data_IF_620597710979
#
_entry.id   IF_620597710979
#
_cell.length_a   1.000
_cell.length_b   1.000
_cell.length_c   1.000
_cell.angle_alpha   90.00
_cell.angle_beta   90.00
_cell.angle_gamma   90.00
#
_symmetry.space_group_name_H-M   'P 1'
#
loop_
_entity.id
_entity.type
_entity.pdbx_description
1 polymer ?
#
# COMPACT_ATOMS: atom_id res chain seq x y z
N UNK A 1 39.48 13.04 6.31
CA UNK A 1 38.12 12.74 6.54
C UNK A 1 37.59 11.84 5.48
N UNK A 2 37.02 10.78 6.35
CA UNK A 2 36.30 9.22 5.98
C UNK A 2 35.04 9.85 4.79
N UNK A 3 35.60 9.22 3.57
CA UNK A 3 34.99 10.25 2.28
C UNK A 3 33.93 9.32 2.60
N UNK A 4 32.13 10.15 2.56
CA UNK A 4 30.98 10.05 3.03
C UNK A 4 30.29 8.66 1.64
N UNK A 5 29.30 7.86 1.89
CA UNK A 5 29.25 7.22 0.73
C UNK A 5 28.40 7.71 0.08
N UNK A 6 28.47 7.54 -1.73
CA UNK A 6 27.49 8.14 -2.69
C UNK A 6 26.11 6.96 -2.72
N UNK A 7 24.99 7.37 -2.95
CA UNK A 7 23.99 6.68 -2.50
C UNK A 7 23.02 6.80 -3.84
N UNK A 8 21.96 5.45 -4.13
CA UNK A 8 21.63 5.88 -5.35
C UNK A 8 20.18 6.10 -4.50
N UNK A 9 19.35 6.16 -4.31
CA UNK A 9 17.32 6.02 -3.91
C UNK A 9 16.57 6.13 -5.55
N UNK A 10 15.86 4.78 -5.73
CA UNK A 10 15.02 4.37 -6.81
C UNK A 10 13.63 4.94 -6.02
N UNK A 11 12.86 5.78 -6.81
CA UNK A 11 11.64 6.29 -6.89
C UNK A 11 11.60 7.38 -6.12
N UNK A 12 10.92 7.99 -6.09
CA UNK A 12 10.10 10.10 -5.29
C UNK A 12 9.09 10.12 -4.97
N UNK A 13 8.26 8.57 -5.38
CA UNK A 13 7.18 8.67 -4.16
C UNK A 13 7.08 9.01 -2.51
N UNK A 14 6.00 9.23 -1.84
CA UNK A 14 6.05 9.49 -0.33
C UNK A 14 7.52 9.40 0.40
N UNK A 15 8.05 8.13 0.30
CA UNK A 15 9.41 6.87 0.66
C UNK A 15 10.33 7.63 0.06
N UNK A 16 10.30 7.79 -1.42
CA UNK A 16 11.56 8.50 -1.71
C UNK A 16 12.00 10.08 -1.41
N UNK A 17 10.95 10.73 -1.55
CA UNK A 17 11.17 11.96 -0.97
C UNK A 17 11.79 12.00 0.36
N UNK A 18 11.17 11.38 1.63
CA UNK A 18 11.52 11.36 2.87
C UNK A 18 12.99 10.47 2.96
N UNK A 19 13.09 9.51 2.04
CA UNK A 19 14.95 9.56 2.47
C UNK A 19 15.41 10.17 1.79
N UNK A 20 15.50 10.70 0.62
CA UNK A 20 15.90 12.11 -0.05
C UNK A 20 16.95 13.01 1.15
N UNK A 21 15.44 13.71 1.53
CA UNK A 21 15.50 14.85 2.90
C UNK A 21 16.17 14.09 3.92
N UNK A 22 16.47 13.08 4.19
CA UNK A 22 17.45 12.36 5.27
C UNK A 22 18.59 12.41 4.87
N UNK A 23 18.83 12.34 3.79
CA UNK A 23 20.58 11.86 3.12
C UNK A 23 20.51 13.20 3.32
N UNK A 24 20.29 14.09 2.65
CA UNK A 24 20.07 15.90 2.50
C UNK A 24 20.54 16.30 3.63
N UNK A 25 19.59 16.43 4.85
CA UNK A 25 20.17 16.53 6.17
C UNK A 25 21.25 16.26 6.68
N UNK A 26 21.75 15.27 6.49
CA UNK A 26 23.13 14.33 6.85
C UNK A 26 24.08 14.97 6.37
N UNK A 27 24.26 15.38 5.18
CA UNK A 27 24.82 15.97 4.06
C UNK A 27 25.67 14.59 3.00
N UNK A 28 24.60 13.42 3.17
CA UNK A 28 24.77 12.58 2.40
C UNK A 28 25.14 12.88 0.76
N UNK A 29 25.94 12.45 0.20
CA UNK A 29 25.64 12.23 -1.63
C UNK A 29 24.81 11.26 -2.00
N UNK A 30 23.76 11.77 -3.04
CA UNK A 30 23.06 11.11 -3.33
C UNK A 30 22.49 11.62 -4.68
N UNK A 31 21.86 10.24 -5.50
CA UNK A 31 21.18 10.54 -6.87
C UNK A 31 20.12 9.47 -6.55
N UNK A 32 18.89 10.97 -6.70
CA UNK A 32 17.78 10.10 -6.93
C UNK A 32 16.86 9.74 -8.02
N UNK A 33 16.33 8.48 -8.74
CA UNK A 33 15.30 8.73 -10.51
C UNK A 33 14.73 7.94 -10.01
N UNK A 34 13.36 8.87 -10.76
CA UNK A 34 12.03 8.43 -10.67
C UNK A 34 11.68 8.15 -12.33
N UNK A 35 11.05 7.87 -12.70
CA UNK A 35 10.67 6.95 -13.74
C UNK A 35 9.47 7.91 -14.43
N UNK A 36 8.68 8.30 -13.50
CA UNK A 36 7.50 9.30 -13.69
C UNK A 36 8.45 10.94 -13.50
N UNK A 37 7.28 12.35 -14.64
CA UNK A 37 7.61 13.73 -14.69
C UNK A 37 7.78 14.05 -13.91
N UNK A 38 7.19 14.05 -12.43
CA UNK A 38 7.26 14.42 -10.96
C UNK A 38 7.31 13.61 -9.71
N UNK A 39 7.20 14.24 -8.75
CA UNK A 39 6.74 13.18 -7.05
C UNK A 39 5.86 12.54 -7.10
N UNK A 40 5.63 11.62 -6.01
CA UNK A 40 4.48 11.73 -5.54
C UNK A 40 4.28 10.22 -6.06
N UNK A 41 4.81 9.63 -6.80
CA UNK A 41 4.47 7.73 -6.93
C UNK A 41 3.51 7.43 -7.26
N UNK A 42 2.50 6.59 -5.65
CA UNK A 42 1.05 5.97 -6.31
C UNK A 42 -0.05 7.05 -6.47
N UNK A 43 -0.03 8.39 -5.66
CA UNK A 43 -0.91 9.03 -5.47
C UNK A 43 -0.93 9.92 -6.72
N UNK A 44 -0.01 10.09 -7.45
CA UNK A 44 0.26 10.99 -8.74
C UNK A 44 -1.20 10.62 -9.83
N UNK A 45 -1.99 10.95 -9.57
CA UNK A 45 -3.01 10.50 -10.40
C UNK A 45 -2.85 11.02 -12.14
N UNK A 46 -3.02 9.44 -12.97
CA UNK A 46 -2.58 9.28 -14.54
C UNK A 46 -1.01 9.88 -14.79
N UNK A 47 -0.13 8.97 -13.87
CA UNK A 47 0.89 8.98 -13.98
C UNK A 47 1.01 8.55 -15.42
N UNK A 48 2.19 9.41 -15.70
CA UNK A 48 2.77 8.73 -17.39
C UNK A 48 3.22 7.43 -17.61
N UNK A 49 3.88 7.02 -16.47
CA UNK A 49 4.37 5.98 -16.33
C UNK A 49 3.30 4.82 -16.06
N UNK A 50 2.61 4.92 -16.11
CA UNK A 50 1.54 4.04 -15.58
C UNK A 50 1.51 2.97 -14.40
N UNK A 51 2.22 3.76 -13.43
CA UNK A 51 2.62 2.89 -11.88
C UNK A 51 1.94 3.42 -10.77
N UNK A 52 1.08 4.45 -11.09
CA UNK A 52 -0.23 4.78 -10.14
C UNK A 52 -1.54 3.98 -10.17
N UNK A 53 -1.72 3.33 -8.87
CA UNK A 53 -3.19 2.70 -8.60
C UNK A 53 -3.99 4.28 -8.15
N UNK A 54 -3.64 5.22 -8.36
CA UNK A 54 -5.20 6.55 -8.57
C UNK A 54 -6.04 6.49 -9.28
N UNK A 55 -7.01 6.93 -8.78
CA UNK A 55 -8.32 6.97 -8.88
C UNK A 55 -9.20 8.46 -8.84
N UNK A 56 -9.99 9.21 -9.80
CA UNK A 56 -10.31 10.13 -9.43
C UNK A 56 -10.53 10.89 -8.19
N UNK A 57 -12.29 9.70 -7.66
CA UNK A 57 -12.05 10.11 -6.71
C UNK A 57 -11.46 9.72 -5.05
N UNK A 58 -10.26 9.23 -5.06
CA UNK A 58 -9.24 8.87 -3.93
C UNK A 58 -9.09 9.81 -3.45
N UNK A 59 -9.59 9.13 -2.03
CA UNK A 59 -9.40 10.38 -0.87
C UNK A 59 -7.76 9.34 0.03
N UNK A 60 -7.42 9.77 1.42
CA UNK A 60 -6.55 8.92 1.96
C UNK A 60 -7.67 8.12 3.18
N UNK A 61 -7.18 7.32 3.66
CA UNK A 61 -7.47 6.75 4.26
C UNK A 61 -7.24 7.02 5.92
N UNK A 62 -6.45 7.19 6.11
CA UNK A 62 -5.36 7.41 7.51
C UNK A 62 -6.03 8.94 7.50
N UNK A 63 -6.25 9.53 9.20
CA UNK A 63 -6.17 10.92 9.27
C UNK A 63 -4.87 11.53 8.36
N UNK A 64 -5.13 12.79 8.42
CA UNK A 64 -4.11 13.72 7.54
C UNK A 64 -3.07 13.88 9.05
N UNK A 65 -3.20 13.89 10.01
CA UNK A 65 -2.41 14.84 10.97
C UNK A 65 -1.71 13.07 11.16
N UNK A 66 -2.09 12.32 10.87
CA UNK A 66 -0.95 10.49 11.60
C UNK A 66 -0.61 10.48 10.06
N UNK A 67 -0.46 10.98 9.02
CA UNK A 67 -0.38 10.75 7.81
C UNK A 67 0.95 11.70 7.64
N UNK A 68 1.53 12.95 7.80
CA UNK A 68 2.08 14.05 7.93
C UNK A 68 3.67 13.35 7.91
N UNK A 69 4.23 14.18 7.48
CA UNK A 69 5.90 14.11 7.78
C UNK A 69 6.07 14.80 9.25
N UNK A 70 7.06 14.29 10.09
CA UNK A 70 6.96 15.30 11.56
C UNK A 70 7.41 16.48 11.35
N UNK A 71 8.40 16.57 10.45
CA UNK A 71 9.14 17.89 10.36
C UNK A 71 8.65 18.75 9.38
N UNK A 72 7.55 18.60 8.09
CA UNK A 72 6.40 18.94 7.57
C UNK A 72 5.06 19.19 7.91
N UNK A 73 4.43 19.41 8.95
CA UNK A 73 2.77 19.29 9.40
C UNK A 73 2.39 20.08 8.00
N UNK A 74 1.03 19.02 7.75
CA UNK A 74 -0.20 19.23 7.11
C UNK A 74 -0.90 20.97 7.05
N UNK A 75 -0.97 22.11 6.35
CA UNK A 75 -1.60 23.32 6.55
C UNK A 75 -2.72 23.41 7.73
N UNK A 76 -3.28 23.43 8.40
CA UNK A 76 -3.98 23.64 9.68
C UNK A 76 -5.67 23.05 9.32
N UNK A 77 -6.26 23.58 8.20
CA UNK A 77 -7.39 23.46 7.13
C UNK A 77 -7.42 22.45 6.31
N UNK A 78 -6.71 21.37 6.39
CA UNK A 78 -6.44 20.41 5.34
C UNK A 78 -7.58 19.28 6.12
N UNK A 79 -8.10 18.79 5.07
CA UNK A 79 -9.41 18.49 5.84
C UNK A 79 -8.80 17.02 6.45
N UNK A 80 -9.74 16.26 7.42
CA UNK A 80 -9.35 14.75 8.27
C UNK A 80 -9.00 14.23 7.22
N UNK A 81 -9.59 14.04 5.92
CA UNK A 81 -9.45 12.76 4.79
C UNK A 81 -9.65 13.45 3.34
N UNK A 82 -7.92 14.15 3.21
CA UNK A 82 -8.05 15.21 1.87
C UNK A 82 -8.02 13.73 0.58
N UNK A 83 -7.99 14.32 -0.67
CA UNK A 83 -7.84 13.66 -1.59
C UNK A 83 -6.32 13.64 -2.04
N UNK A 84 -5.99 13.31 -3.45
CA UNK A 84 -5.24 12.36 -4.00
C UNK A 84 -4.72 13.78 -4.31
N UNK A 85 -4.96 14.61 -4.91
CA UNK A 85 -4.50 16.43 -5.12
C UNK A 85 -4.12 16.75 -4.08
N UNK A 86 -4.60 17.13 -3.12
CA UNK A 86 -3.88 17.52 -1.68
C UNK A 86 -2.78 17.19 -1.11
N UNK A 87 -3.08 15.68 -1.44
CA UNK A 87 -1.76 15.02 -0.84
C UNK A 87 -0.80 15.35 -1.89
N UNK A 88 -1.00 14.91 -3.52
CA UNK A 88 0.07 15.92 -4.60
C UNK A 88 0.68 16.96 -3.96
N UNK A 89 0.15 17.98 -4.12
CA UNK A 89 0.25 19.42 -3.68
C UNK A 89 1.32 19.48 -2.19
N UNK A 90 1.02 18.98 -1.64
CA UNK A 90 1.65 18.73 0.30
C UNK A 90 3.09 18.10 -0.87
N UNK A 91 3.09 16.73 -1.56
CA UNK A 91 4.39 16.05 -1.65
C UNK A 91 5.18 16.88 -2.23
N UNK A 92 4.78 18.02 -3.56
CA UNK A 92 5.75 18.88 -4.22
C UNK A 92 5.91 20.08 -3.24
N UNK A 93 5.24 20.54 -2.21
CA UNK A 93 5.37 22.14 -1.81
C UNK A 93 6.66 21.28 -0.85
N UNK A 94 6.61 19.88 -0.39
CA UNK A 94 7.56 19.62 0.55
C UNK A 94 8.84 19.30 0.15
N UNK A 95 9.02 18.84 -1.34
CA UNK A 95 10.08 18.76 -2.19
C UNK A 95 10.84 20.17 -2.33
N UNK A 96 9.90 21.33 -2.97
CA UNK A 96 10.13 22.50 -2.98
C UNK A 96 10.85 23.24 -1.52
N UNK A 97 10.09 22.96 -0.61
CA UNK A 97 10.69 23.93 0.81
C UNK A 97 11.80 23.04 1.19
N UNK A 98 12.18 21.89 0.94
CA UNK A 98 13.23 20.83 1.53
C UNK A 98 14.88 21.32 0.46
N UNK A 99 14.07 22.02 -1.23
CA UNK A 99 15.15 22.01 -1.87
C UNK A 99 15.36 20.54 -2.73
N UNK A 100 14.56 19.80 -2.64
CA UNK A 100 15.11 18.10 -2.64
C UNK A 100 14.91 18.10 -4.73
N UNK A 101 14.11 19.42 -5.26
CA UNK A 101 13.80 18.95 -6.80
C UNK A 101 14.80 18.86 -7.83
N UNK A 102 16.18 19.45 -7.20
CA UNK A 102 17.50 19.75 -8.12
C UNK A 102 18.18 18.11 -7.84
N UNK A 103 17.98 17.05 -6.54
CA UNK A 103 18.77 16.16 -6.83
C UNK A 103 17.82 14.85 -7.28
N UNK A 104 16.68 15.14 -7.93
CA UNK A 104 15.47 14.22 -8.64
C UNK A 104 15.57 14.14 -9.78
N UNK A 105 16.35 12.89 -10.68
CA UNK A 105 16.23 13.04 -11.74
C UNK A 105 14.78 12.40 -12.43
N UNK A 106 14.23 13.15 -13.11
CA UNK A 106 12.99 12.43 -13.40
C UNK A 106 12.48 11.95 -14.99
N UNK A 107 11.83 11.20 -15.57
CA UNK A 107 11.71 10.52 -16.58
C UNK A 107 13.16 9.83 -16.83
N UNK A 108 13.68 9.14 -15.64
CA UNK A 108 14.37 8.51 -15.73
C UNK A 108 14.37 7.18 -14.59
N UNK A 109 14.05 5.87 -15.23
CA UNK A 109 14.16 4.69 -14.99
C UNK A 109 15.41 3.60 -14.43
N UNK A 110 15.52 3.24 -13.19
CA UNK A 110 16.51 2.16 -12.87
C UNK A 110 15.79 0.68 -13.82
N UNK A 111 16.64 0.40 -14.65
CA UNK A 111 16.80 -0.69 -15.69
C UNK A 111 17.09 -2.15 -15.17
N UNK A 112 18.49 -2.01 -14.54
CA UNK A 112 19.39 -3.02 -13.28
C UNK A 112 20.23 -2.21 -12.60
N UNK A 113 19.55 -3.29 -11.29
CA UNK A 113 20.84 -2.72 -10.44
C UNK A 113 21.26 -4.18 -9.89
N UNK A 114 22.98 -4.17 -10.17
CA UNK A 114 23.98 -5.70 -10.04
C UNK A 114 24.94 -5.11 -8.98
N UNK A 115 24.74 -5.99 -8.03
CA UNK A 115 25.92 -5.59 -7.16
C UNK A 115 27.21 -6.28 -7.15
N UNK A 116 28.71 -5.46 -7.25
CA UNK A 116 29.62 -6.17 -7.44
C UNK A 116 30.33 -7.18 -6.22
N UNK A 117 31.10 -7.80 -6.88
CA UNK A 117 32.16 -8.41 -5.31
C UNK A 117 32.57 -7.80 -3.88
N UNK A 118 32.92 -6.10 -4.82
CA UNK A 118 33.53 -5.47 -4.11
C UNK A 118 31.99 -4.52 -3.38
N UNK A 119 31.28 -5.34 -3.63
CA UNK A 119 30.28 -4.31 -2.13
C UNK A 119 29.79 -2.88 -3.16
N UNK A 120 30.18 -2.55 -4.69
CA UNK A 120 29.85 -1.34 -5.57
C UNK A 120 28.72 -1.42 -5.74
N UNK A 121 27.56 -1.32 -5.71
CA UNK A 121 26.59 -0.97 -6.98
C UNK A 121 26.40 -0.33 -8.49
N UNK A 122 26.62 -1.32 -9.56
CA UNK A 122 26.50 -0.95 -10.77
C UNK A 122 25.16 -0.87 -11.10
N UNK A 123 24.48 0.57 -11.39
CA UNK A 123 22.99 1.08 -11.75
C UNK A 123 23.20 1.27 -13.05
N UNK A 124 22.15 0.64 -14.06
CA UNK A 124 21.93 0.82 -15.31
C UNK A 124 20.60 1.73 -15.24
N UNK A 125 20.50 2.68 -15.87
CA UNK A 125 19.29 3.41 -16.38
C UNK A 125 18.62 3.28 -17.71
N UNK A 126 17.29 3.36 -17.86
CA UNK A 126 17.10 3.48 -19.10
C UNK A 126 17.44 4.28 -20.27
N UNK A 127 17.95 5.33 -19.79
CA UNK A 127 18.65 6.18 -20.64
C UNK A 127 20.07 5.92 -21.35
N UNK A 128 20.43 4.66 -20.68
CA UNK A 128 21.45 3.80 -21.02
C UNK A 128 22.79 4.20 -20.49
N UNK A 129 22.80 5.24 -19.39
CA UNK A 129 24.22 5.66 -18.02
C UNK A 129 23.96 4.37 -17.17
N UNK A 130 24.99 4.29 -17.24
CA UNK A 130 25.59 3.00 -16.25
C UNK A 130 26.69 3.57 -15.01
N UNK A 131 26.31 3.78 -13.92
CA UNK A 131 26.28 4.66 -12.39
C UNK A 131 26.67 3.65 -11.13
N UNK A 132 28.00 4.09 -10.60
CA UNK A 132 27.92 3.21 -9.39
C UNK A 132 28.00 4.19 -7.89
N UNK A 133 27.63 3.57 -6.79
CA UNK A 133 27.23 3.89 -5.92
C UNK A 133 27.60 3.12 -4.83
N UNK A 134 28.00 3.51 -3.41
CA UNK A 134 28.35 2.76 -2.89
C UNK A 134 27.19 2.28 -1.65
N UNK A 135 25.67 2.43 -1.76
CA UNK A 135 25.03 2.37 -1.23
C UNK A 135 23.49 2.20 -2.20
N UNK A 136 22.47 1.17 -1.73
CA UNK A 136 21.01 1.62 -2.53
C UNK A 136 19.83 1.55 -1.63
N UNK A 137 19.02 2.49 -1.66
CA UNK A 137 18.10 2.51 -1.38
C UNK A 137 16.94 2.79 -2.32
N UNK A 138 15.93 1.34 -2.03
CA UNK A 138 14.66 1.29 -2.60
C UNK A 138 13.98 1.22 -2.03
N UNK A 139 12.25 2.62 -3.19
CA UNK A 139 11.60 3.27 -2.74
C UNK A 139 10.76 3.37 -3.83
N UNK A 140 10.45 2.09 -4.26
CA UNK A 140 10.02 1.71 -5.76
C UNK A 140 8.70 1.60 -5.77
N UNK A 141 8.07 1.64 -4.29
CA UNK A 141 6.56 1.41 -4.02
C UNK A 141 6.13 -0.07 -4.07
N UNK A 142 4.78 -0.75 -4.06
CA UNK A 142 4.09 -2.15 -3.82
C UNK A 142 3.34 -2.14 -4.49
N UNK A 143 2.67 -0.46 -4.91
CA UNK A 143 1.06 -1.06 -5.64
C UNK A 143 0.77 -0.80 -6.81
N UNK A 144 1.98 -1.07 -7.65
CA UNK A 144 1.84 -0.97 -9.40
C UNK A 144 2.04 -2.19 -10.20
N UNK A 145 2.00 -3.06 -9.14
CA UNK A 145 1.94 -4.86 -10.23
C UNK A 145 0.95 -5.49 -9.98
N UNK A 146 -0.50 -5.46 -10.68
CA UNK A 146 -1.26 -6.03 -10.41
C UNK A 146 -1.94 -7.41 -10.16
N UNK A 147 -1.85 -7.75 -8.92
CA UNK A 147 -2.48 -9.22 -8.98
C UNK A 147 -3.80 -9.73 -9.43
N UNK A 148 -3.52 -10.49 -10.45
CA UNK A 148 -4.94 -11.58 -11.05
C UNK A 148 -4.91 -12.26 -10.44
N UNK A 149 -6.29 -12.93 -9.94
CA UNK A 149 -6.66 -14.19 -9.69
C UNK A 149 -6.11 -15.47 -10.18
N UNK A 150 -5.17 -16.06 -9.68
CA UNK A 150 -4.75 -17.25 -9.87
C UNK A 150 -4.85 -18.32 -8.27
N UNK A 151 -5.29 -19.41 -9.31
CA UNK A 151 -5.15 -19.74 -10.50
C UNK A 151 -6.68 -18.94 -10.95
N UNK A 152 -6.64 -18.55 -12.38
CA UNK A 152 -8.09 -18.21 -13.61
C UNK A 152 -9.12 -19.01 -12.72
N UNK A 153 -10.39 -18.39 -12.52
CA UNK A 153 -11.09 -19.14 -12.18
C UNK A 153 -11.67 -19.74 -13.56
N UNK A 154 -12.67 -21.05 -13.52
CA UNK A 154 -13.17 -21.57 -14.28
C UNK A 154 -14.46 -21.05 -15.21
N UNK A 155 -14.19 -21.16 -16.52
CA UNK A 155 -15.09 -20.86 -17.66
C UNK A 155 -14.38 -19.67 -18.33
N UNK A 156 -15.63 -18.90 -19.46
CA UNK A 156 -14.97 -17.93 -19.74
C UNK A 156 -15.94 -16.77 -19.98
N UNK A 157 -15.35 -15.37 -19.72
CA UNK A 157 -16.29 -14.25 -20.16
C UNK A 157 -16.21 -13.49 -20.77
N UNK A 158 -17.66 -13.37 -21.12
CA UNK A 158 -17.74 -12.38 -22.73
C UNK A 158 -17.38 -11.22 -22.94
N UNK A 159 -17.84 -10.64 -21.29
CA UNK A 159 -17.71 -9.03 -20.91
C UNK A 159 -15.83 -8.97 -20.91
N UNK A 160 -15.98 -7.58 -20.24
CA UNK A 160 -14.25 -6.84 -20.05
C UNK A 160 -14.08 -7.07 -18.86
N UNK A 161 -13.02 -7.21 -18.54
CA UNK A 161 -11.97 -7.23 -17.32
C UNK A 161 -11.54 -6.55 -17.24
N UNK A 162 -11.16 -5.46 -16.08
CA UNK A 162 -10.01 -5.05 -15.80
C UNK A 162 -9.71 -5.42 -14.62
N UNK A 163 -8.30 -4.56 -14.14
CA UNK A 163 -8.02 -4.82 -12.75
C UNK A 163 -8.17 -2.96 -12.04
N UNK A 164 -8.44 -3.24 -10.57
CA UNK A 164 -8.45 -2.24 -10.31
C UNK A 164 -7.55 -0.66 -10.25
N UNK A 165 -6.24 -1.52 -10.76
CA UNK A 165 -5.17 0.00 -11.36
C UNK A 165 -5.36 -0.03 -12.06
N UNK A 166 -6.13 -0.06 -13.59
CA UNK A 166 -6.62 0.86 -14.29
C UNK A 166 -7.56 1.81 -14.81
N UNK A 167 -8.68 1.04 -13.26
CA UNK A 167 -9.59 1.87 -12.88
C UNK A 167 -9.50 3.83 -12.71
N UNK A 168 -9.63 4.53 -13.61
CA UNK A 168 -9.83 5.35 -13.02
C UNK A 168 -10.97 7.01 -13.32
N UNK A 169 -11.68 6.41 -13.21
CA UNK A 169 -12.92 7.10 -13.17
C UNK A 169 -14.40 6.14 -13.41
N UNK A 170 -15.21 6.29 -13.36
CA UNK A 170 -16.72 6.02 -13.93
C UNK A 170 -16.77 5.84 -15.72
N UNK A 171 -15.92 6.35 -16.24
CA UNK A 171 -15.82 6.38 -17.68
C UNK A 171 -14.77 5.69 -18.47
N UNK A 172 -13.49 5.95 -17.48
CA UNK A 172 -12.14 4.93 -17.93
C UNK A 172 -11.71 4.37 -17.16
N UNK A 173 -11.00 3.39 -17.76
CA UNK A 173 -10.71 3.35 -19.13
C UNK A 173 -12.22 2.22 -20.24
N UNK A 174 -13.29 1.78 -19.18
CA UNK A 174 -14.20 1.46 -19.55
C UNK A 174 -15.57 2.39 -19.11
N UNK A 175 -16.66 2.96 -20.03
CA UNK A 175 -17.51 3.67 -19.48
C UNK A 175 -18.17 2.42 -18.74
N UNK A 176 -18.56 2.36 -17.40
CA UNK A 176 -19.37 2.16 -16.70
C UNK A 176 -20.77 2.25 -16.43
N UNK A 177 -21.37 3.02 -17.47
CA UNK A 177 -22.34 3.71 -17.08
C UNK A 177 -23.62 3.10 -18.11
N UNK A 178 -24.39 2.49 -17.07
CA UNK A 178 -25.59 1.34 -17.63
C UNK A 178 -25.45 0.38 -17.60
N UNK A 179 -24.35 -0.14 -17.04
CA UNK A 179 -23.99 -1.73 -17.11
C UNK A 179 -23.70 -2.26 -15.70
N UNK A 180 -24.05 -3.78 -16.06
CA UNK A 180 -23.99 -4.55 -14.50
C UNK A 180 -22.42 -4.49 -14.20
N UNK A 181 -21.91 -4.27 -12.87
CA UNK A 181 -20.52 -4.34 -12.67
C UNK A 181 -20.22 -5.38 -11.76
N UNK A 182 -18.85 -6.20 -11.38
CA UNK A 182 -18.85 -6.89 -10.49
C UNK A 182 -17.37 -6.75 -9.96
N UNK A 183 -17.38 -6.19 -9.00
CA UNK A 183 -16.06 -5.42 -7.66
C UNK A 183 -15.90 -6.76 -7.25
N UNK A 184 -14.64 -7.05 -7.21
CA UNK A 184 -13.99 -8.36 -6.67
C UNK A 184 -13.01 -7.84 -5.91
N UNK A 185 -13.43 -8.36 -4.66
CA UNK A 185 -12.52 -8.28 -3.53
C UNK A 185 -13.21 -7.36 -2.24
N UNK A 186 -12.54 -7.00 -1.29
CA UNK A 186 -13.27 -6.10 0.44
C UNK A 186 -11.88 -5.24 0.60
N UNK A 187 -10.92 -5.19 -0.07
CA UNK A 187 -9.91 -4.22 0.17
C UNK A 187 -10.82 -2.49 -0.12
N UNK A 188 -9.66 -1.82 -0.01
CA UNK A 188 -10.36 0.04 0.49
C UNK A 188 -10.57 0.26 -1.30
N UNK A 189 -9.86 -0.38 -2.05
CA UNK A 189 -10.51 -0.45 -3.51
C UNK A 189 -11.44 -0.20 -3.90
N UNK A 190 -12.20 -1.62 -3.59
CA UNK A 190 -13.28 -2.54 -3.83
C UNK A 190 -14.65 -1.29 -3.24
N UNK A 191 -13.79 -0.89 -2.00
CA UNK A 191 -15.43 -0.45 -1.33
C UNK A 191 -15.47 0.82 -2.30
N UNK A 192 -14.63 1.86 -2.47
CA UNK A 192 -14.55 3.05 -2.94
C UNK A 192 -14.99 3.07 -4.10
N UNK A 193 -14.79 1.75 -5.27
CA UNK A 193 -14.77 2.02 -6.60
C UNK A 193 -16.27 1.38 -6.50
N UNK A 194 -16.86 0.07 -5.52
CA UNK A 194 -18.25 -0.32 -5.38
C UNK A 194 -19.41 1.14 -4.70
N UNK A 195 -18.85 1.98 -4.16
CA UNK A 195 -19.71 2.91 -3.90
C UNK A 195 -19.93 4.06 -4.89
N UNK A 196 -18.74 4.74 -5.29
CA UNK A 196 -18.69 5.50 -6.30
C UNK A 196 -19.66 4.93 -7.40
N UNK A 197 -19.54 3.47 -8.29
CA UNK A 197 -20.44 3.02 -9.34
C UNK A 197 -21.88 2.70 -8.74
N UNK A 198 -22.26 3.14 -8.00
CA UNK A 198 -23.51 2.53 -7.03
C UNK A 198 -24.24 3.97 -7.28
N UNK A 199 -23.51 5.37 -7.47
CA UNK A 199 -24.19 6.41 -7.54
C UNK A 199 -25.12 6.40 -8.88
N UNK A 200 -26.52 7.41 -8.73
CA UNK A 200 -27.54 7.50 -9.49
C UNK A 200 -27.21 7.80 -10.98
N UNK A 201 -27.14 7.13 -11.89
CA UNK A 201 -27.08 7.71 -13.09
C UNK A 201 -25.37 6.89 -13.67
N UNK A 202 -25.01 5.95 -12.78
CA UNK A 202 -23.65 5.73 -13.20
C UNK A 202 -24.29 4.01 -13.14
N UNK A 203 -23.74 3.08 -12.56
CA UNK A 203 -23.99 1.31 -13.12
C UNK A 203 -25.32 0.96 -13.07
N UNK A 204 -25.98 0.68 -13.71
CA UNK A 204 -26.81 0.06 -13.64
C UNK A 204 -27.37 -0.99 -12.65
N UNK A 205 -26.19 -1.96 -12.45
CA UNK A 205 -26.16 -3.10 -10.67
C UNK A 205 -24.92 -2.79 -10.60
N UNK A 206 -24.64 -2.75 -9.13
CA UNK A 206 -22.83 -3.41 -8.55
C UNK A 206 -23.10 -4.16 -7.81
N UNK A 207 -22.55 -5.48 -8.01
CA UNK A 207 -22.58 -6.45 -7.74
C UNK A 207 -21.12 -6.39 -7.01
N UNK A 208 -20.88 -6.67 -5.57
CA UNK A 208 -19.39 -6.92 -4.29
C UNK A 208 -19.27 -8.15 -4.16
N UNK A 209 -18.52 -9.10 -4.52
CA UNK A 209 -18.10 -10.20 -4.23
C UNK A 209 -16.73 -10.47 -3.57
N UNK A 210 -17.09 -11.35 -2.40
CA UNK A 210 -15.32 -11.71 -1.72
C UNK A 210 -15.51 -13.24 -1.32
N UNK A 211 -14.10 -13.86 -1.39
CA UNK A 211 -14.09 -15.23 -0.70
C UNK A 211 -14.04 -15.57 0.96
N UNK A 212 -13.54 -14.34 1.10
CA UNK A 212 -13.10 -13.97 2.73
C UNK A 212 -13.56 -12.52 3.19
N UNK A 213 -14.08 -12.50 4.37
CA UNK A 213 -14.76 -11.37 4.91
C UNK A 213 -13.39 -10.47 5.75
N UNK A 214 -13.74 -9.07 5.50
CA UNK A 214 -12.76 -8.21 6.44
C UNK A 214 -13.79 -7.33 6.91
N UNK A 215 -13.16 -7.05 7.97
CA UNK A 215 -13.47 -6.05 9.19
C UNK A 215 -13.62 -4.60 8.13
N UNK A 216 -15.20 -4.13 8.36
CA UNK A 216 -15.07 -2.71 7.83
C UNK A 216 -15.36 -2.12 8.81
N UNK A 217 -14.31 -0.61 8.69
CA UNK A 217 -14.35 0.65 10.13
C UNK A 217 -14.53 1.51 9.15
N UNK A 218 -15.68 2.29 9.73
CA UNK A 218 -16.00 4.12 9.48
C UNK A 218 -15.06 4.65 9.59
N UNK A 219 -15.00 5.46 8.82
CA UNK A 219 -14.13 7.10 8.66
C UNK A 219 -14.08 7.70 9.92
N UNK A 220 -15.52 7.65 10.49
CA UNK A 220 -15.62 8.50 11.30
C UNK A 220 -16.32 7.71 12.77
N UNK A 221 -16.33 7.75 14.05
CA UNK A 221 -16.99 7.32 15.11
C UNK A 221 -17.22 8.54 16.18
N UNK A 222 -18.38 8.92 16.61
CA UNK A 222 -18.84 9.89 17.46
C UNK A 222 -18.13 10.95 16.94
N UNK A 223 -18.12 11.71 15.80
CA UNK A 223 -17.93 12.47 15.14
C UNK A 223 -16.29 12.78 15.18
N UNK A 224 -15.65 11.71 15.26
CA UNK A 224 -13.88 11.92 15.34
C UNK A 224 -13.45 10.65 14.24
N UNK A 225 -12.35 11.41 13.54
CA UNK A 225 -11.36 10.26 12.62
C UNK A 225 -11.39 9.17 13.62
N UNK A 226 -11.82 7.60 12.78
CA UNK A 226 -11.75 6.44 13.68
C UNK A 226 -9.76 6.13 14.16
N UNK A 227 -8.76 6.34 13.04
CA UNK A 227 -7.40 6.56 13.46
C UNK A 227 -6.81 6.87 14.52
N UNK A 228 -7.49 8.24 15.03
CA UNK A 228 -7.13 8.94 15.78
C UNK A 228 -7.48 8.11 17.57
N UNK A 229 -9.03 7.41 17.49
CA UNK A 229 -9.74 6.69 18.54
C UNK A 229 -9.23 5.48 18.26
N UNK A 230 -8.57 4.97 17.72
CA UNK A 230 -7.99 3.47 17.88
C UNK A 230 -6.48 3.05 17.81
N UNK A 231 -5.94 4.11 18.46
CA UNK A 231 -4.73 4.31 18.73
C UNK A 231 -4.81 4.50 20.35
N UNK A 232 -4.94 2.61 21.03
CA UNK A 232 -4.37 2.31 22.05
C UNK A 232 -2.82 2.44 23.04
N UNK A 233 -2.91 2.98 24.30
CA UNK A 233 -1.29 2.88 24.61
C UNK A 233 -0.98 1.74 24.31
N UNK A 234 0.51 1.86 24.38
CA UNK A 234 1.16 -0.15 23.75
C UNK A 234 0.63 -1.22 24.81
N UNK A 235 1.32 -0.58 25.93
CA UNK A 235 0.92 -1.33 27.08
C UNK A 235 -0.59 -2.08 26.97
N UNK A 236 -1.40 -1.66 26.27
CA UNK A 236 -2.80 -2.43 26.16
C UNK A 236 -2.58 -3.07 25.29
N UNK A 237 -2.99 -4.84 25.98
CA UNK A 237 -2.79 -5.88 25.59
C UNK A 237 -3.81 -5.79 24.02
N UNK A 238 -2.75 -6.03 23.11
CA UNK A 238 -3.69 -6.33 21.79
C UNK A 238 -5.14 -7.03 21.66
N UNK A 239 -5.35 -8.00 22.05
CA UNK A 239 -6.55 -8.09 22.30
C UNK A 239 -7.56 -7.46 22.74
N UNK A 240 -7.29 -6.91 24.13
CA UNK A 240 -8.26 -5.40 24.62
C UNK A 240 -8.65 -5.13 23.63
N UNK A 241 -7.53 -4.29 22.59
CA UNK A 241 -7.51 -3.61 21.90
C UNK A 241 -8.75 -3.76 21.33
N UNK A 242 -8.38 -4.97 20.23
CA UNK A 242 -9.38 -5.90 19.72
C UNK A 242 -10.54 -6.00 19.80
N UNK A 243 -10.98 -6.30 21.15
CA UNK A 243 -12.04 -6.61 21.56
C UNK A 243 -13.13 -5.09 21.72
N UNK A 244 -12.34 -3.85 22.71
CA UNK A 244 -13.13 -2.62 22.89
C UNK A 244 -12.82 -2.09 21.03
N UNK A 245 -12.41 -2.18 19.88
CA UNK A 245 -12.79 -1.81 18.92
C UNK A 245 -13.41 -1.95 18.50
N UNK A 246 -14.08 -3.50 18.33
CA UNK A 246 -14.86 -4.26 18.13
C UNK A 246 -16.35 -3.94 18.41
N UNK A 247 -16.15 -3.72 19.66
CA UNK A 247 -17.34 -3.45 20.89
C UNK A 247 -17.85 -2.09 20.10
N UNK A 248 -16.86 -0.92 20.12
CA UNK A 248 -17.55 0.14 19.73
C UNK A 248 -17.58 0.63 18.29
N UNK A 249 -16.87 -0.33 17.27
CA UNK A 249 -17.76 -0.12 15.85
C UNK A 249 -18.80 -0.90 15.52
N UNK A 250 -18.89 -2.18 16.14
CA UNK A 250 -20.49 -2.64 16.09
C UNK A 250 -21.23 -1.91 17.02
N UNK A 251 -21.34 -1.37 17.89
CA UNK A 251 -22.20 -0.27 18.33
C UNK A 251 -22.56 1.22 17.47
N UNK A 252 -21.74 1.17 16.62
CA UNK A 252 -21.66 2.27 15.82
C UNK A 252 -22.47 2.28 14.30
N UNK A 253 -22.07 1.12 13.50
CA UNK A 253 -22.27 0.42 12.26
C UNK A 253 -22.70 -0.84 12.40
N UNK A 254 -23.03 -1.33 13.40
CA UNK A 254 -23.76 -3.04 13.81
C UNK A 254 -22.14 -3.76 12.57
N UNK A 255 -22.03 -5.05 12.57
CA UNK A 255 -21.37 -6.03 11.82
C UNK A 255 -21.37 -6.14 10.45
N UNK A 256 -20.39 -6.30 9.25
CA UNK A 256 -20.72 -6.31 7.91
C UNK A 256 -21.77 -7.29 7.41
N UNK A 257 -21.51 -8.19 8.41
CA UNK A 257 -22.53 -9.90 7.72
C UNK A 257 -24.02 -9.03 8.09
N UNK A 258 -24.15 -8.44 8.87
CA UNK A 258 -25.81 -7.45 8.89
C UNK A 258 -25.98 -7.23 7.84
N UNK A 259 -25.28 -6.80 6.89
CA UNK A 259 -25.02 -6.17 5.81
C UNK A 259 -24.70 -7.15 4.15
N UNK A 260 -24.90 -8.46 4.75
CA UNK A 260 -24.90 -9.90 3.75
C UNK A 260 -23.13 -9.68 3.15
N UNK A 261 -22.33 -8.98 3.75
CA UNK A 261 -20.90 -8.90 3.52
C UNK A 261 -20.55 -10.44 4.44
N UNK A 262 -19.26 -11.02 3.40
CA UNK A 262 -18.67 -12.26 4.40
C UNK A 262 -18.17 -12.35 5.63
N UNK A 263 -18.53 -13.22 6.62
CA UNK A 263 -18.08 -12.48 7.72
C UNK A 263 -16.22 -13.40 7.89
N UNK A 264 -15.53 -12.37 8.59
CA UNK A 264 -14.04 -12.22 9.21
C UNK A 264 -13.62 -13.78 10.02
N UNK A 265 -12.99 -13.98 9.29
CA UNK A 265 -12.45 -15.76 10.19
C UNK A 265 -11.34 -14.85 11.23
N UNK A 266 -11.45 -13.65 11.21
CA UNK A 266 -10.17 -13.23 12.32
C UNK A 266 -10.60 -12.17 12.94
N UNK A 267 -10.01 -11.58 14.05
CA UNK A 267 -10.77 -10.27 15.07
C UNK A 267 -10.28 -9.74 14.58
N UNK A 268 -10.61 -8.41 14.97
CA UNK A 268 -10.72 -6.77 14.83
C UNK A 268 -9.58 -6.43 15.07
N UNK A 269 -8.92 -5.89 13.90
CA UNK A 269 -7.19 -5.64 14.13
C UNK A 269 -6.15 -6.65 14.23
N UNK A 270 -6.47 -7.74 13.92
CA UNK A 270 -5.98 -8.75 13.67
C UNK A 270 -5.07 -8.76 12.70
N UNK A 271 -6.11 -8.53 11.48
CA UNK A 271 -5.75 -7.98 10.23
C UNK A 271 -5.87 -6.32 9.65
N UNK A 272 -5.30 -6.06 8.94
CA UNK A 272 -5.89 -4.57 8.20
C UNK A 272 -7.49 -4.53 7.70
N UNK A 273 -7.83 -3.98 8.66
CA UNK A 273 -9.21 -3.51 8.56
C UNK A 273 -9.59 -2.69 6.98
N UNK A 274 -10.61 -2.55 6.51
CA UNK A 274 -11.28 -1.94 5.11
C UNK A 274 -11.98 -0.62 5.53
N UNK A 275 -11.03 0.15 5.49
CA UNK A 275 -11.66 2.12 5.62
C UNK A 275 -13.13 2.33 5.27
N UNK A 276 -14.00 2.06 5.25
CA UNK A 276 -15.13 2.62 4.11
C UNK A 276 -16.68 2.53 5.35
N UNK A 277 -17.14 4.68 5.31
CA UNK A 277 -18.63 4.52 5.60
C UNK A 277 -19.36 4.36 5.20
N UNK A 278 -19.85 4.83 3.60
CA UNK A 278 -20.49 4.59 2.43
C UNK A 278 -20.72 3.35 2.28
N UNK A 279 -20.10 2.53 2.24
CA UNK A 279 -20.23 1.19 1.75
C UNK A 279 -21.50 0.69 2.76
N UNK A 280 -21.50 1.01 3.71
CA UNK A 280 -22.63 0.16 4.98
C UNK A 280 -24.44 0.98 4.55
N UNK A 281 -24.16 2.24 3.74
CA UNK A 281 -25.07 2.83 3.79
C UNK A 281 -25.67 2.20 2.02
N UNK A 282 -24.67 1.96 1.25
CA UNK A 282 -24.95 1.47 0.05
C UNK A 282 -25.56 -0.07 -0.03
N UNK A 283 -24.89 -0.71 0.58
CA UNK A 283 -25.51 -1.93 0.85
C UNK A 283 -26.99 -2.09 1.73
N UNK A 284 -26.99 -0.93 2.68
CA UNK A 284 -28.54 -0.93 3.25
C UNK A 284 -29.79 -0.30 2.77
N UNK A 285 -29.48 0.52 1.54
CA UNK A 285 -30.09 1.35 -0.22
C UNK A 285 -30.20 -0.31 -0.42
N UNK A 286 -29.78 -1.23 -0.35
CA UNK A 286 -29.49 -2.39 -1.86
C UNK A 286 -28.85 -1.81 -3.26
N UNK A 287 -28.46 -0.68 -3.03
CA UNK A 287 -27.26 0.40 -4.37
C UNK A 287 -26.37 -0.66 -4.44
N UNK A 288 -25.44 -1.50 -3.48
CA UNK A 288 -24.48 -2.11 -3.64
C UNK A 288 -25.02 -3.68 -3.55
N UNK A 289 -25.32 -5.04 -4.17
CA UNK A 289 -25.91 -6.17 -4.06
C UNK A 289 -24.67 -6.92 -3.63
N UNK A 290 -24.66 -7.55 -2.15
CA UNK A 290 -23.52 -8.22 -1.64
C UNK A 290 -23.68 -9.94 -2.54
N UNK A 291 -22.38 -10.63 -2.61
CA UNK A 291 -22.21 -11.91 -3.26
C UNK A 291 -20.81 -12.54 -2.47
N UNK A 292 -20.87 -14.20 -2.38
CA UNK A 292 -20.15 -14.79 -2.12
C UNK A 292 -19.05 -14.70 -3.56
N UNK A 293 -18.51 -15.53 -2.82
CA UNK A 293 -16.93 -15.94 -3.70
C UNK A 293 -17.71 -16.71 -5.00
N UNK A 294 -16.74 -16.08 -6.27
CA UNK A 294 -16.83 -16.58 -7.59
C UNK A 294 -16.78 -17.98 -7.77
N UNK A 295 -17.47 -18.98 -8.40
CA UNK A 295 -17.36 -20.40 -8.29
C UNK A 295 -16.62 -20.27 -10.32
N UNK A 296 -17.35 -19.80 -11.32
CA UNK A 296 -17.29 -20.30 -12.78
C UNK A 296 -17.66 -18.80 -13.03
N UNK A 297 -16.90 -18.59 -14.12
CA UNK A 297 -16.83 -17.60 -15.24
C UNK A 297 -18.17 -18.17 -16.31
N UNK A 298 -19.07 -17.77 -16.90
CA UNK A 298 -20.25 -18.41 -17.60
C UNK A 298 -20.62 -17.21 -18.77
N UNK A 299 -20.18 -17.01 -19.50
CA UNK A 299 -20.65 -16.53 -20.75
C UNK A 299 -20.64 -14.75 -20.50
N UNK A 300 -21.84 -14.28 -20.67
CA UNK A 300 -22.56 -13.16 -20.07
C UNK A 300 -22.58 -12.85 -18.48
N UNK A 301 -22.92 -13.82 -17.45
CA UNK A 301 -23.05 -13.96 -16.45
C UNK A 301 -21.70 -14.25 -15.47
N UNK A 302 -22.36 -14.49 -14.36
CA UNK A 302 -20.91 -15.28 -13.47
C UNK A 302 -21.79 -15.92 -12.19
N UNK A 303 -21.36 -17.21 -12.00
CA UNK A 303 -22.14 -17.95 -11.36
C UNK A 303 -21.22 -18.24 -9.38
N UNK A 304 -21.83 -17.87 -8.78
CA UNK A 304 -21.54 -18.04 -7.38
C UNK A 304 -21.31 -19.17 -6.89
N UNK A 305 -20.73 -19.26 -5.18
CA UNK A 305 -20.17 -20.42 -4.81
C UNK A 305 -21.88 -21.10 -4.18
N UNK A 306 -22.87 -20.14 -4.12
CA UNK A 306 -23.91 -20.20 -3.43
C UNK A 306 -25.00 -20.65 -4.38
N UNK A 307 -24.39 -21.00 -5.73
CA UNK A 307 -25.72 -21.18 -7.11
C UNK A 307 -26.22 -20.09 -7.33
N UNK A 308 -26.08 -18.85 -7.08
CA UNK A 308 -26.84 -17.81 -8.00
C UNK A 308 -25.68 -18.03 -8.80
N UNK A 309 -27.06 -16.99 -10.36
CA UNK A 309 -25.80 -16.01 -11.17
C UNK A 309 -26.62 -15.02 -11.65
N UNK A 310 -25.61 -14.26 -11.96
CA UNK A 310 -25.71 -12.75 -11.78
C UNK A 310 -25.49 -12.60 -13.67
N UNK A 311 -26.13 -11.74 -14.20
CA UNK A 311 -25.54 -11.14 -15.58
C UNK A 311 -24.69 -9.68 -15.42
N UNK A 312 -23.28 -10.24 -16.33
CA UNK A 312 -22.40 -9.21 -15.42
C UNK A 312 -21.58 -8.47 -17.09
N UNK A 313 -21.74 -7.20 -17.12
CA UNK A 313 -21.14 -6.66 -17.94
C UNK A 313 -19.15 -6.22 -18.04
N UNK A 314 -19.26 -6.12 -16.65
CA UNK A 314 -17.98 -5.42 -16.49
C UNK A 314 -17.33 -6.55 -15.51
N UNK A 315 -16.03 -6.96 -15.34
CA UNK A 315 -15.31 -7.36 -13.55
C UNK A 315 -14.20 -6.30 -13.33
N UNK A 316 -13.77 -5.73 -11.91
CA UNK A 316 -13.32 -4.44 -11.73
C UNK A 316 -12.61 -6.05 -10.78
N UNK A 317 -11.17 -6.36 -10.92
CA UNK A 317 -10.72 -7.33 -9.87
C UNK A 317 -9.78 -6.08 -8.94
N UNK A 318 -10.04 -6.21 -7.96
CA UNK A 318 -9.42 -5.67 -6.84
C UNK A 318 -8.89 -6.35 -5.83
N UNK A 319 -8.05 -7.34 -6.27
CA UNK A 319 -7.25 -8.41 -5.91
C UNK A 319 -6.11 -8.11 -4.74
N UNK A 320 -5.56 -6.90 -5.64
CA UNK A 320 -4.12 -5.99 -4.58
C UNK A 320 -3.45 -6.35 -5.30
N UNK A 321 -2.06 -5.99 -5.03
CA UNK A 321 -0.93 -6.00 -6.17
C UNK A 321 0.49 -7.33 -5.45
N UNK A 322 1.18 -7.32 -6.13
CA UNK A 322 2.64 -8.11 -6.31
C UNK A 322 3.87 -7.28 -5.95
N UNK A 323 4.21 -7.22 -4.92
CA UNK A 323 5.74 -6.78 -4.73
C UNK A 323 7.08 -7.05 -5.67
N UNK A 324 7.12 -6.61 -5.92
CA UNK A 324 8.43 -6.54 -7.45
C UNK A 324 9.22 -5.62 -7.30
N UNK A 325 10.25 -6.06 -8.23
CA UNK A 325 11.71 -5.43 -7.97
C UNK A 325 12.48 -5.76 -9.87
N UNK A 326 12.07 -5.28 -10.94
CA UNK A 326 11.77 -5.69 -12.06
C UNK A 326 13.65 -5.44 -12.42
N UNK A 327 14.18 -4.38 -11.59
CA UNK A 327 16.05 -3.83 -11.90
C UNK A 327 16.79 -5.22 -11.31
N UNK A 328 16.14 -5.89 -10.38
CA UNK A 328 17.06 -6.72 -9.74
C UNK A 328 16.89 -7.96 -10.58
N UNK A 329 17.56 -8.94 -10.80
CA UNK A 329 17.76 -10.49 -10.78
C UNK A 329 16.71 -11.35 -10.15
N UNK A 330 16.21 -11.84 -10.48
CA UNK A 330 15.11 -12.67 -9.71
C UNK A 330 16.13 -14.07 -8.45
N UNK A 331 16.82 -14.33 -9.43
CA UNK A 331 17.87 -15.14 -8.24
C UNK A 331 18.30 -14.36 -7.43
N UNK A 332 18.90 -12.78 -7.61
CA UNK A 332 19.60 -12.36 -6.46
C UNK A 332 18.25 -12.12 -5.25
N UNK A 333 17.23 -11.46 -6.00
CA UNK A 333 16.24 -10.94 -4.89
C UNK A 333 14.68 -11.20 -5.80
N UNK A 334 13.95 -11.82 -5.04
CA UNK A 334 12.40 -11.79 -5.18
C UNK A 334 11.40 -11.63 -4.01
N UNK A 335 10.56 -11.68 -4.08
CA UNK A 335 9.59 -11.78 -3.13
C UNK A 335 7.69 -12.44 -3.45
N UNK A 336 8.42 -14.00 -3.46
CA UNK A 336 7.31 -14.64 -4.25
C UNK A 336 6.49 -14.41 -2.74
N UNK A 337 4.72 -14.52 -3.25
CA UNK A 337 3.79 -14.41 -2.28
C UNK A 337 3.64 -12.99 -1.43
N UNK A 338 4.72 -12.23 -1.43
CA UNK A 338 5.28 -10.30 -1.19
C UNK A 338 5.82 -10.92 0.29
N UNK A 339 6.43 -12.23 0.47
CA UNK A 339 7.51 -12.24 1.12
C UNK A 339 9.16 -12.48 0.83
N UNK A 340 9.26 -11.02 1.62
CA UNK A 340 10.47 -10.70 1.77
C UNK A 340 11.29 -10.61 3.04
N UNK A 341 11.78 -11.51 3.46
CA UNK A 341 12.84 -11.77 4.73
C UNK A 341 13.50 -10.33 5.15
N UNK A 342 13.15 -9.13 5.80
CA UNK A 342 13.86 -8.29 5.90
C UNK A 342 14.12 -7.61 7.21
N UNK A 343 14.91 -7.31 8.35
CA UNK A 343 15.31 -7.20 9.24
C UNK A 343 14.62 -5.37 9.48
N UNK A 344 14.06 -5.31 10.19
CA UNK A 344 13.02 -4.17 10.15
C UNK A 344 12.25 -3.73 9.64
N UNK A 345 12.21 -4.64 8.32
CA UNK A 345 11.30 -3.95 6.95
C UNK A 345 12.32 -3.35 6.29
N UNK A 346 13.63 -3.22 6.42
CA UNK A 346 14.87 -2.44 5.54
C UNK A 346 15.39 -3.36 5.26
N UNK A 347 16.31 -4.41 5.91
CA UNK A 347 17.56 -4.28 5.45
C UNK A 347 17.45 -5.61 5.14
N UNK A 348 18.44 -6.32 4.38
CA UNK A 348 18.21 -7.78 4.00
C UNK A 348 19.63 -8.36 4.82
N UNK A 349 19.83 -9.19 5.22
CA UNK A 349 20.76 -10.04 6.34
C UNK A 349 21.99 -10.50 4.80
N UNK A 350 22.84 -10.11 5.48
CA UNK A 350 24.05 -10.44 4.86
C UNK A 350 24.56 -8.91 3.54
N UNK A 351 23.51 -8.18 3.26
CA UNK A 351 23.81 -7.05 2.33
C UNK A 351 23.25 -5.92 3.53
N UNK A 352 24.45 -5.18 3.75
CA UNK A 352 24.89 -3.76 4.60
C UNK A 352 24.73 -2.84 3.82
N UNK A 353 24.33 -2.53 2.62
CA UNK A 353 24.27 -1.67 1.83
C UNK A 353 23.36 -1.37 0.88
N UNK A 354 22.18 -2.44 1.31
CA UNK A 354 20.72 -2.78 0.81
C UNK A 354 19.81 -2.10 1.36
N UNK A 355 18.77 -1.36 1.16
CA UNK A 355 18.13 -1.14 2.23
C UNK A 355 16.43 -0.57 1.71
N UNK A 356 15.42 -0.94 2.08
CA UNK A 356 14.16 -0.60 1.50
C UNK A 356 13.12 0.57 1.94
N UNK A 357 12.62 1.04 1.58
CA UNK A 357 11.78 2.19 2.31
C UNK A 357 10.63 1.92 2.35
N UNK A 358 9.73 2.12 3.26
CA UNK A 358 8.08 2.07 2.83
C UNK A 358 7.43 0.68 2.66
N UNK A 359 8.11 -0.43 2.23
CA UNK A 359 8.08 -1.75 2.32
C UNK A 359 7.28 -2.78 3.19
N UNK A 360 6.61 -1.76 3.65
CA UNK A 360 5.78 -2.57 4.64
C UNK A 360 4.11 -1.97 4.30
N UNK A 361 2.74 -2.33 5.42
CA UNK A 361 1.67 -2.01 5.49
C UNK A 361 1.49 -1.49 6.82
N UNK A 362 1.80 -0.51 7.82
CA UNK A 362 1.25 -0.42 8.71
C UNK A 362 -0.15 -0.30 9.16
N UNK A 363 -0.49 -0.80 10.73
CA UNK A 363 -1.93 -0.54 11.44
C UNK A 363 -1.89 1.14 11.71
N UNK A 364 -1.64 2.28 10.41
CA UNK A 364 -1.73 3.55 10.45
C UNK A 364 -0.73 4.30 9.37
N UNK A 365 -0.18 5.15 9.41
CA UNK A 365 0.61 5.91 8.63
C UNK A 365 1.53 5.65 7.75
N UNK A 366 2.29 5.59 6.67
CA UNK A 366 3.37 5.04 6.08
C UNK A 366 4.53 6.35 6.23
N UNK A 367 4.35 7.72 6.08
CA UNK A 367 4.52 8.74 5.35
C UNK A 367 5.73 8.66 6.95
N UNK A 368 5.13 8.91 7.80
CA UNK A 368 6.52 9.45 9.30
C UNK A 368 7.27 7.74 9.88
N UNK A 369 6.76 6.52 9.20
CA UNK A 369 7.57 5.61 8.86
C UNK A 369 8.90 5.36 8.14
N UNK A 370 8.72 6.22 6.75
CA UNK A 370 9.65 6.04 5.97
C UNK A 370 10.44 7.30 6.07
N UNK A 371 10.23 7.95 7.05
CA UNK A 371 10.74 9.39 7.37
C UNK A 371 12.09 8.73 8.67
N UNK A 372 11.11 7.90 9.43
CA UNK A 372 12.19 7.52 10.62
C UNK A 372 13.13 6.55 9.50
N UNK A 373 12.75 5.89 9.12
CA UNK A 373 13.60 4.60 8.34
C UNK A 373 14.70 5.36 7.69
N UNK A 374 14.63 6.57 7.00
CA UNK A 374 15.45 6.94 6.39
C UNK A 374 16.58 7.87 7.37
N UNK A 375 16.02 7.95 8.54
CA UNK A 375 16.45 8.88 9.54
C UNK A 375 17.58 7.40 10.26
N UNK A 376 17.08 6.43 10.58
CA UNK A 376 18.27 5.27 10.79
C UNK A 376 19.37 5.04 9.97
N UNK A 377 19.25 5.09 8.20
CA UNK A 377 19.99 4.47 7.33
C UNK A 377 20.66 5.46 7.15
N UNK A 378 20.37 6.90 7.16
CA UNK A 378 21.76 7.72 7.77
C UNK A 378 22.07 7.73 8.44
N UNK A 379 22.22 7.72 9.39
CA UNK A 379 22.82 7.46 10.91
C UNK A 379 23.70 5.95 10.40
N UNK A 380 23.20 4.95 10.30
CA UNK A 380 23.79 4.22 9.75
C UNK A 380 25.15 4.20 8.82
N UNK A 381 24.54 4.53 7.24
CA UNK A 381 25.75 5.36 6.60
C UNK A 381 26.82 6.00 6.97
N UNK A 382 26.37 6.89 8.26
CA UNK A 382 27.31 7.98 8.54
C UNK A 382 27.95 7.20 9.73
N UNK A 383 28.13 6.09 10.07
CA UNK A 383 29.16 4.50 10.94
C UNK A 383 28.43 5.07 12.48
N UNK A 384 27.46 6.02 13.10
CA UNK A 384 26.98 6.43 13.98
C UNK A 384 25.63 5.15 14.56
N UNK A 385 25.32 4.82 13.92
CA UNK A 385 24.45 2.85 14.29
C UNK A 385 25.22 1.67 13.60
N UNK A 386 25.28 1.23 14.15
CA UNK A 386 25.65 -0.32 13.78
C UNK A 386 24.64 -1.24 13.46
N UNK A 387 24.43 -1.64 12.00
CA UNK A 387 23.77 -2.68 12.00
C UNK A 387 24.11 -4.22 13.23
N UNK A 388 22.87 -5.30 13.39
CA UNK A 388 23.56 -5.92 14.08
C UNK A 388 23.79 -7.06 13.22
N UNK A 389 24.73 -8.17 13.61
CA UNK A 389 24.81 -9.34 12.70
C UNK A 389 23.94 -10.32 11.72
N UNK A 390 23.83 -10.33 10.53
CA UNK A 390 23.37 -11.37 9.92
C UNK A 390 22.81 -12.71 10.92
N UNK A 391 22.76 -12.64 11.65
CA UNK A 391 22.85 -13.87 12.38
C UNK A 391 21.66 -13.30 13.55
N UNK A 392 21.80 -12.29 14.48
CA UNK A 392 20.82 -11.50 15.16
C UNK A 392 19.45 -11.07 14.35
N UNK A 393 20.20 -10.53 12.86
CA UNK A 393 19.05 -9.91 11.91
C UNK A 393 17.71 -11.31 11.61
N UNK A 394 18.77 -12.22 11.31
CA UNK A 394 17.77 -13.84 10.90
C UNK A 394 16.96 -14.54 12.08
N UNK A 395 17.27 -14.03 13.29
CA UNK A 395 16.86 -14.58 14.68
C UNK A 395 15.59 -13.85 15.05
N UNK A 396 15.74 -12.43 14.69
CA UNK A 396 14.82 -11.10 15.11
C UNK A 396 13.32 -10.87 13.71
N UNK A 397 14.19 -11.53 12.78
CA UNK A 397 12.78 -11.89 11.62
C UNK A 397 12.23 -12.88 11.85
N UNK A 398 12.49 -14.49 12.36
CA UNK A 398 11.89 -15.11 12.86
C UNK A 398 11.10 -15.05 13.46
N UNK A 399 11.45 -14.78 14.78
CA UNK A 399 10.80 -14.26 15.92
C UNK A 399 9.64 -13.32 15.61
N UNK A 400 9.70 -12.23 14.80
CA UNK A 400 8.60 -11.51 13.71
C UNK A 400 7.60 -12.20 13.52
N UNK A 401 8.41 -13.09 12.45
CA UNK A 401 7.48 -13.70 11.70
C UNK A 401 7.02 -15.10 12.82
N UNK A 402 6.92 -15.80 13.19
CA UNK A 402 6.13 -16.55 14.29
C UNK A 402 5.54 -15.87 14.81
N UNK A 403 5.54 -14.48 15.62
CA UNK A 403 4.73 -13.58 16.04
C UNK A 403 3.73 -13.70 15.30
N UNK A 404 3.64 -13.41 14.22
CA UNK A 404 2.70 -13.08 12.88
C UNK A 404 1.83 -14.03 13.04
N UNK A 405 2.72 -15.10 12.53
CA UNK A 405 1.63 -16.35 12.18
C UNK A 405 1.20 -17.02 13.28
N UNK A 406 1.44 -17.10 14.70
CA UNK A 406 0.58 -17.29 15.65
C UNK A 406 -0.69 -16.10 16.01
N UNK A 407 -0.58 -14.91 15.41
CA UNK A 407 -1.43 -13.81 15.29
C UNK A 407 -2.28 -13.72 13.88
N UNK A 408 -2.02 -14.46 13.16
CA UNK A 408 -3.01 -15.17 12.08
C UNK A 408 -3.07 -16.27 11.75
N UNK A 409 -4.24 -17.00 11.84
CA UNK A 409 -4.08 -18.47 11.27
C UNK A 409 -4.04 -18.96 9.57
N UNK A 410 -4.08 -17.98 9.23
CA UNK A 410 -3.47 -17.67 7.44
C UNK A 410 -2.71 -17.32 7.12
N UNK A 411 -1.62 -18.10 6.27
CA UNK A 411 -0.50 -17.46 5.83
C UNK A 411 -0.59 -16.69 4.23
N UNK A 412 -1.59 -15.62 4.32
CA UNK A 412 -2.15 -15.27 3.02
C UNK A 412 -0.93 -14.06 2.81
N UNK A 413 -0.92 -14.02 1.75
CA UNK A 413 0.21 -12.93 1.13
C UNK A 413 0.32 -11.76 1.51
N UNK A 414 -1.30 -11.16 1.80
CA UNK A 414 -1.24 -10.06 2.51
C UNK A 414 -0.63 -9.38 4.03
N UNK A 415 -0.26 -10.66 4.41
CA UNK A 415 0.08 -10.86 6.15
C UNK A 415 1.67 -10.43 6.23
N UNK A 416 2.37 -10.87 4.91
CA UNK A 416 3.75 -10.76 5.07
C UNK A 416 4.66 -9.53 5.35
N UNK A 417 3.84 -8.21 5.06
CA UNK A 417 4.11 -6.94 5.04
C UNK A 417 3.60 -5.91 6.23
N UNK A 418 2.35 -6.77 7.17
CA UNK A 418 1.43 -5.93 7.96
C UNK A 418 3.05 -5.75 9.61
N UNK A 419 2.65 -4.24 9.92
CA UNK A 419 3.20 -3.98 11.15
C UNK A 419 2.74 -2.99 11.44
N UNK A 420 2.52 -3.59 13.51
CA UNK A 420 1.95 -2.63 14.13
C UNK A 420 2.25 -1.44 14.53
N UNK A 421 2.04 -0.13 14.18
CA UNK A 421 2.46 1.30 13.73
C UNK A 421 3.90 1.60 15.02
N UNK A 422 2.66 1.39 16.33
CA UNK A 422 3.21 2.14 17.07
C UNK A 422 4.68 1.19 17.53
N UNK A 423 4.77 0.21 17.40
CA UNK A 423 5.89 -1.10 18.06
C UNK A 423 6.46 -1.09 17.21
N UNK A 424 6.43 -0.70 16.19
CA UNK A 424 7.46 -0.30 14.86
C UNK A 424 7.95 0.51 14.84
N UNK A 425 7.94 2.21 14.83
CA UNK A 425 7.65 3.37 15.01
C UNK A 425 8.82 3.55 16.17
N UNK A 426 8.93 2.70 17.42
CA UNK A 426 9.35 2.18 18.86
C UNK A 426 10.95 2.21 18.50
N UNK A 427 11.29 1.10 17.95
CA UNK A 427 11.91 0.49 16.77
C UNK A 427 13.14 0.63 16.63
N UNK A 428 12.52 1.57 15.49
CA UNK A 428 13.49 2.81 14.52
C UNK A 428 13.68 3.98 15.61
#
# INVERSE_FOLDING_TARGET
>A
MQQLPRVCIIGAGSSGIAVAKAMKDRGIPYDCFEKGDRVGGNWYFRNPNSMSAAYESLHINTDCRLMEYRDYPMPGDTPDYPSHHVIMKYFEDYVDHFGLRDTITFNTGVEKADRRDDGVWEIRLDDGRTLEYDALLVANGHHWDPRWPEPAYPGEFAGRQIHSHAYLNPEEPVNCRGRKILVVGMGNSAMDIACELSRPGLADKVYLSARHGVWVVPKYIFGKPTTRLTGMPPWVPWKLNSWLTNLIVSLQVGKPWNYGLPRPDHRMLQAHPTISQEIYIRLGSGDVLPRPGIRRLDGEAVEFVDGRRDPVDLIIWCTGYKVSFPFFDPAFLSAPDNDLPLWERMVRPGIDNLFFIGLLQPLGAIMPIAEAQGHFIGDHLLGRIALPSSEEMNRSIDKDRRAMFARYRDRAPRHTMQVDFNQYFRRL
#
